data_IF_456979498563
#
_entry.id   IF_456979498563
#
_cell.length_a   1.000
_cell.length_b   1.000
_cell.length_c   1.000
_cell.angle_alpha   90.00
_cell.angle_beta   90.00
_cell.angle_gamma   90.00
#
_symmetry.space_group_name_H-M   'P 1'
#
loop_
_entity.id
_entity.type
_entity.pdbx_description
1 polymer ?
#
# COMPACT_ATOMS: atom_id res chain seq x y z
N UNK A 1 -4.50 21.86 -16.71
CA UNK A 1 -3.20 21.06 -16.94
C UNK A 1 -2.83 20.52 -16.04
N UNK A 2 -2.40 20.99 -14.56
CA UNK A 2 -1.39 19.97 -13.60
C UNK A 2 -2.40 19.09 -12.67
N UNK A 3 -3.46 18.57 -13.02
CA UNK A 3 -4.38 17.95 -12.27
C UNK A 3 -4.80 16.42 -13.45
N UNK A 4 -4.14 16.35 -14.58
CA UNK A 4 -4.83 15.28 -14.97
C UNK A 4 -3.80 14.15 -15.08
N UNK A 5 -3.93 12.53 -15.16
CA UNK A 5 -3.30 11.52 -15.02
C UNK A 5 -2.76 11.77 -16.05
N UNK A 6 -1.39 10.95 -16.17
CA UNK A 6 -0.83 10.59 -18.12
C UNK A 6 -1.38 10.09 -18.52
N UNK A 7 -1.39 10.25 -19.29
CA UNK A 7 -2.48 9.95 -20.71
C UNK A 7 -2.10 8.52 -20.81
N UNK A 8 -0.77 7.81 -20.76
CA UNK A 8 -0.20 6.74 -20.74
C UNK A 8 -0.74 5.65 -19.78
N UNK A 9 -1.33 6.01 -18.62
CA UNK A 9 -1.43 5.23 -17.47
C UNK A 9 -2.78 5.14 -17.36
N UNK A 10 -3.60 3.52 -17.62
CA UNK A 10 -4.82 3.17 -17.47
C UNK A 10 -4.75 1.72 -16.65
N UNK A 11 -5.42 2.04 -16.12
CA UNK A 11 -5.46 0.25 -15.35
C UNK A 11 -6.58 -0.52 -16.53
N UNK A 12 -5.97 -2.09 -16.08
CA UNK A 12 -6.93 -3.06 -17.16
C UNK A 12 -8.18 -3.37 -16.69
N UNK A 13 -9.10 -3.49 -17.35
CA UNK A 13 -10.88 -4.22 -17.31
C UNK A 13 -9.89 -5.67 -16.79
N UNK A 14 -10.73 -6.19 -15.32
CA UNK A 14 -10.98 -7.05 -14.58
C UNK A 14 -11.98 -8.64 -15.71
N UNK A 15 -11.26 -9.74 -15.48
CA UNK A 15 -12.57 -10.25 -16.40
C UNK A 15 -13.08 -10.82 -15.21
N UNK A 16 -14.81 -11.49 -15.38
CA UNK A 16 -15.24 -11.95 -14.52
C UNK A 16 -14.88 -12.95 -13.39
N UNK A 17 -14.17 -13.39 -13.98
CA UNK A 17 -13.48 -14.39 -13.12
C UNK A 17 -12.48 -14.21 -11.85
N UNK A 18 -11.58 -13.26 -12.51
CA UNK A 18 -11.44 -11.95 -11.54
C UNK A 18 -11.87 -11.03 -10.60
N UNK A 19 -12.72 -11.23 -10.75
CA UNK A 19 -14.17 -10.04 -10.71
C UNK A 19 -14.64 -10.95 -9.48
N UNK A 20 -15.17 -12.18 -9.69
CA UNK A 20 -15.43 -12.95 -8.46
C UNK A 20 -14.36 -13.60 -7.32
N UNK A 21 -13.15 -13.74 -7.36
CA UNK A 21 -12.10 -13.69 -6.95
C UNK A 21 -11.65 -12.80 -6.09
N UNK A 22 -11.94 -11.78 -6.46
CA UNK A 22 -11.74 -10.40 -5.87
C UNK A 22 -12.99 -9.82 -4.77
N UNK A 23 -14.02 -10.26 -5.11
CA UNK A 23 -15.15 -10.17 -4.36
C UNK A 23 -15.74 -11.29 -3.97
N UNK A 24 -15.10 -12.15 -4.21
CA UNK A 24 -15.41 -13.87 -2.72
C UNK A 24 -16.31 -14.52 -3.12
N UNK A 25 -16.86 -14.17 -5.08
CA UNK A 25 -18.33 -15.01 -5.01
C UNK A 25 -18.10 -15.86 -5.88
N UNK A 26 -19.45 -16.66 -6.18
CA UNK A 26 -19.39 -17.41 -7.33
C UNK A 26 -19.34 -16.72 -8.38
N UNK A 27 -18.62 -17.58 -9.68
CA UNK A 27 -18.75 -17.09 -10.96
C UNK A 27 -20.29 -16.94 -11.51
N UNK A 28 -20.68 -18.27 -10.97
CA UNK A 28 -22.39 -18.55 -11.43
C UNK A 28 -23.41 -17.13 -10.96
N UNK A 29 -22.90 -16.75 -9.43
CA UNK A 29 -23.67 -15.30 -9.18
C UNK A 29 -23.70 -14.70 -9.70
N UNK A 30 -22.50 -13.58 -9.90
CA UNK A 30 -22.00 -12.70 -10.63
C UNK A 30 -22.32 -12.78 -12.12
N UNK A 31 -22.68 -13.69 -12.99
CA UNK A 31 -22.81 -13.92 -14.42
C UNK A 31 -24.19 -13.73 -14.17
N UNK A 32 -25.44 -14.52 -13.08
CA UNK A 32 -26.80 -14.01 -12.74
C UNK A 32 -27.15 -12.69 -12.90
N UNK A 33 -26.24 -11.61 -11.79
CA UNK A 33 -26.62 -10.32 -11.72
C UNK A 33 -26.27 -9.71 -12.92
N UNK A 34 -25.55 -9.89 -13.34
CA UNK A 34 -25.39 -9.16 -14.48
C UNK A 34 -25.88 -9.81 -15.63
N UNK A 35 -26.78 -10.71 -15.76
CA UNK A 35 -28.10 -10.94 -16.33
C UNK A 35 -29.20 -10.26 -16.45
N UNK A 36 -29.49 -10.35 -14.92
CA UNK A 36 -30.55 -9.92 -14.56
C UNK A 36 -30.59 -8.12 -14.70
N UNK A 37 -29.29 -7.45 -14.85
CA UNK A 37 -29.72 -6.14 -14.74
C UNK A 37 -28.99 -5.41 -13.69
N UNK A 38 -28.66 -6.09 -12.44
CA UNK A 38 -28.46 -5.68 -11.07
C UNK A 38 -26.93 -5.26 -11.33
N UNK A 39 -26.22 -4.17 -10.70
CA UNK A 39 -25.14 -3.74 -10.93
C UNK A 39 -24.36 -2.99 -12.69
N UNK A 40 -24.10 -2.57 -12.66
CA UNK A 40 -22.69 -1.94 -13.53
C UNK A 40 -22.74 -2.99 -14.46
N UNK A 41 -23.56 -2.40 -15.99
CA UNK A 41 -22.82 -3.15 -17.00
C UNK A 41 -21.64 -3.68 -17.76
N UNK A 42 -21.45 -4.96 -17.75
CA UNK A 42 -19.73 -4.85 -17.84
C UNK A 42 -19.30 -4.40 -19.14
N UNK A 43 -18.27 -4.39 -19.65
CA UNK A 43 -18.03 -4.46 -21.06
C UNK A 43 -18.02 -5.60 -22.38
N UNK A 44 -18.44 -6.23 -22.96
CA UNK A 44 -18.34 -7.34 -23.47
C UNK A 44 -17.27 -7.58 -24.62
N UNK A 45 -16.34 -7.99 -24.40
CA UNK A 45 -15.32 -8.54 -25.37
C UNK A 45 -15.76 -9.80 -26.36
N UNK A 46 -14.35 -10.20 -26.73
CA UNK A 46 -14.69 -11.47 -27.72
C UNK A 46 -15.63 -12.72 -27.19
N UNK A 47 -16.47 -13.44 -27.92
CA UNK A 47 -17.27 -14.44 -27.53
C UNK A 47 -18.19 -14.13 -26.40
N UNK A 48 -18.30 -12.76 -25.86
CA UNK A 48 -19.44 -12.46 -24.92
C UNK A 48 -18.96 -12.34 -23.15
N UNK A 49 -17.57 -12.57 -23.29
CA UNK A 49 -16.51 -12.84 -21.74
C UNK A 49 -16.85 -11.15 -21.68
N UNK A 50 -17.29 -11.38 -20.00
CA UNK A 50 -17.42 -9.75 -19.26
C UNK A 50 -16.41 -9.37 -19.02
N UNK A 51 -16.05 -7.79 -19.03
CA UNK A 51 -14.84 -7.29 -18.23
C UNK A 51 -15.41 -6.17 -17.59
N UNK A 52 -15.02 -5.93 -16.61
CA UNK A 52 -15.12 -4.72 -15.64
C UNK A 52 -13.67 -3.89 -15.40
N UNK A 53 -14.48 -2.51 -14.97
CA UNK A 53 -13.34 -1.75 -14.78
C UNK A 53 -13.22 -2.01 -12.84
N UNK A 54 -12.33 -1.19 -12.09
CA UNK A 54 -12.31 -1.33 -10.93
C UNK A 54 -13.44 -0.33 -10.17
N UNK A 55 -13.94 0.42 -11.21
CA UNK A 55 -14.84 1.56 -10.57
C UNK A 55 -16.26 0.48 -10.54
N UNK A 56 -16.09 -0.28 -11.79
CA UNK A 56 -17.72 -1.23 -11.56
C UNK A 56 -17.60 -2.01 -10.65
N UNK A 57 -16.08 -2.53 -9.89
CA UNK A 57 -16.02 -3.31 -8.95
C UNK A 57 -16.57 -2.93 -7.86
N UNK A 58 -15.99 -1.87 -7.61
CA UNK A 58 -16.63 -0.92 -6.31
C UNK A 58 -18.07 -0.87 -6.68
N UNK A 59 -18.64 -0.42 -7.58
CA UNK A 59 -20.21 -0.28 -7.81
C UNK A 59 -20.84 -1.57 -7.17
N UNK A 60 -20.26 -2.85 -7.25
CA UNK A 60 -21.11 -4.16 -7.55
C UNK A 60 -20.42 -4.10 -5.60
N UNK A 61 -19.44 -3.50 -5.15
CA UNK A 61 -19.01 -3.97 -3.68
C UNK A 61 -20.25 -3.63 -2.41
N UNK A 62 -20.65 -2.10 -3.60
CA UNK A 62 -21.65 -1.34 -2.82
C UNK A 62 -23.20 -2.04 -2.85
N UNK A 63 -23.40 -2.27 -3.93
CA UNK A 63 -24.50 -3.18 -4.69
C UNK A 63 -24.46 -4.46 -3.18
N UNK A 64 -23.17 -5.17 -3.27
CA UNK A 64 -23.62 -6.31 -2.42
C UNK A 64 -23.42 -6.30 -0.90
N UNK A 65 -22.90 -5.50 -0.24
CA UNK A 65 -22.61 -4.64 0.65
C UNK A 65 -24.75 -4.18 1.19
N UNK A 66 -25.34 -3.93 0.05
CA UNK A 66 -26.54 -2.92 0.81
C UNK A 66 -27.55 -4.52 0.34
N UNK A 67 -27.05 -5.43 -0.47
CA UNK A 67 -28.18 -6.36 -0.32
C UNK A 67 -27.88 -7.78 0.98
N UNK A 68 -26.72 -7.42 1.41
CA UNK A 68 -26.21 -8.69 2.06
C UNK A 68 -25.77 -7.69 3.43
N UNK A 69 -26.17 -7.22 4.23
CA UNK A 69 -26.31 -6.47 5.54
C UNK A 69 -25.37 -7.28 6.38
N UNK A 70 -25.29 -8.88 6.03
CA UNK A 70 -24.42 -9.58 7.35
C UNK A 70 -23.13 -9.86 6.65
N UNK A 71 -22.82 -9.52 5.23
CA UNK A 71 -21.83 -9.64 4.98
C UNK A 71 -20.91 -8.43 4.72
N UNK A 72 -21.94 -6.88 4.85
CA UNK A 72 -21.31 -5.95 4.63
C UNK A 72 -20.08 -5.76 4.73
N UNK A 73 -19.26 -5.82 6.05
CA UNK A 73 -17.79 -5.80 5.87
C UNK A 73 -17.03 -6.31 4.84
N UNK A 74 -17.39 -7.76 4.36
CA UNK A 74 -16.28 -8.40 3.28
C UNK A 74 -16.49 -7.67 2.04
N UNK A 75 -17.93 -6.60 1.45
CA UNK A 75 -17.90 -6.24 0.56
C UNK A 75 -17.67 -4.73 0.46
N UNK A 76 -17.82 -4.17 1.18
CA UNK A 76 -17.03 -2.97 1.74
C UNK A 76 -16.27 -2.49 3.11
N UNK A 77 -14.87 -2.78 2.98
CA UNK A 77 -14.40 -2.42 4.15
C UNK A 77 -14.27 -1.20 4.88
N UNK A 78 -14.60 0.07 3.75
CA UNK A 78 -14.35 1.02 4.48
C UNK A 78 -14.61 1.56 6.05
N UNK A 79 -13.90 2.97 6.10
CA UNK A 79 -13.88 2.97 7.48
C UNK A 79 -15.25 3.17 8.27
N UNK A 80 -15.48 3.12 9.35
CA UNK A 80 -17.23 3.39 9.93
C UNK A 80 -16.84 4.96 10.96
N UNK A 81 -18.01 5.40 10.96
CA UNK A 81 -17.77 6.53 12.55
C UNK A 81 -17.22 5.87 13.50
N UNK A 82 -16.55 6.52 14.38
CA UNK A 82 -15.61 5.82 15.45
C UNK A 82 -14.93 5.64 15.20
N UNK A 83 -13.94 4.79 13.78
CA UNK A 83 -12.78 4.25 13.99
C UNK A 83 -11.87 4.97 13.02
N UNK A 84 -10.77 5.00 14.03
CA UNK A 84 -9.32 5.81 13.52
C UNK A 84 -8.83 5.14 12.40
N UNK A 85 -8.48 6.63 11.54
CA UNK A 85 -7.70 6.64 10.23
C UNK A 85 -6.19 5.55 10.35
N UNK A 86 -6.19 4.74 9.71
CA UNK A 86 -4.87 4.08 9.55
C UNK A 86 -3.79 5.00 8.94
N UNK A 87 -3.03 5.33 9.07
CA UNK A 87 -1.93 5.59 8.70
C UNK A 87 -0.03 5.01 9.02
N UNK A 88 -0.12 4.27 7.93
CA UNK A 88 0.89 3.84 7.90
C UNK A 88 1.98 4.06 7.38
N UNK A 89 2.98 3.73 8.35
CA UNK A 89 4.90 4.32 7.85
C UNK A 89 5.29 2.95 7.11
N UNK A 90 6.05 2.98 5.99
CA UNK A 90 6.71 1.80 5.51
C UNK A 90 7.94 2.47 5.38
N UNK A 91 8.78 2.05 6.52
CA UNK A 91 9.93 2.23 6.73
C UNK A 91 11.15 1.25 6.82
N UNK A 92 12.52 1.42 6.90
CA UNK A 92 13.80 0.94 6.83
C UNK A 92 14.15 -0.03 5.43
N UNK A 93 14.80 -0.89 5.97
CA UNK A 93 15.54 -2.09 4.28
C UNK A 93 15.15 -1.76 3.10
N UNK A 94 15.31 -2.77 2.35
CA UNK A 94 15.14 -2.46 0.73
C UNK A 94 13.80 -2.48 0.43
N UNK A 95 12.93 -2.28 -0.97
CA UNK A 95 11.97 -2.27 -1.70
C UNK A 95 10.68 -1.99 -0.57
N UNK A 96 11.16 -0.73 0.67
CA UNK A 96 9.98 -0.03 0.60
C UNK A 96 9.22 0.78 -0.23
N UNK A 97 9.95 1.24 -1.45
CA UNK A 97 8.66 2.10 -2.02
C UNK A 97 7.93 1.07 -3.10
N UNK A 98 8.48 -0.31 -3.30
CA UNK A 98 7.95 -1.02 -4.14
C UNK A 98 7.04 -1.80 -2.90
N UNK A 99 7.32 -2.14 -1.44
CA UNK A 99 6.37 -2.49 -0.78
C UNK A 99 5.27 -1.49 -0.39
N UNK A 100 5.06 0.20 -0.64
CA UNK A 100 4.35 0.65 -0.15
C UNK A 100 3.55 1.12 -1.93
N UNK A 101 3.77 0.95 -2.68
CA UNK A 101 3.08 0.97 -4.33
C UNK A 101 2.23 -0.30 -4.57
N UNK A 102 2.51 -1.63 -3.65
CA UNK A 102 1.99 -2.62 -4.28
C UNK A 102 0.67 -2.89 -2.85
N UNK A 103 1.41 -2.31 -1.74
CA UNK A 103 -0.01 -2.35 -0.46
C UNK A 103 -1.39 -1.16 -1.30
N UNK A 104 -0.60 0.01 -1.07
CA UNK A 104 -1.72 1.02 -1.76
C UNK A 104 -2.37 0.66 -3.24
N UNK A 105 -2.17 -0.13 -3.92
CA UNK A 105 -2.71 -1.00 -4.83
C UNK A 105 -4.31 -1.72 -4.34
N UNK A 106 -2.94 -3.22 -3.27
CA UNK A 106 -4.17 -4.12 -2.92
C UNK A 106 -4.85 -3.30 -2.02
N UNK A 107 -4.70 -2.45 -1.43
CA UNK A 107 -6.06 -2.01 -0.68
C UNK A 107 -6.82 -0.98 -1.36
N UNK A 108 -6.88 -0.61 -2.38
CA UNK A 108 -7.64 -0.27 -3.41
C UNK A 108 -8.47 -1.40 -4.13
N UNK A 109 -7.89 -2.12 -4.53
CA UNK A 109 -8.63 -3.40 -5.44
C UNK A 109 -9.39 -3.77 -4.29
N UNK A 110 -9.27 -3.95 -3.33
CA UNK A 110 -10.23 -4.48 -2.26
C UNK A 110 -11.40 -3.87 -1.17
N UNK A 111 -10.94 -1.89 -2.46
CA UNK A 111 -12.40 -1.44 -2.01
C UNK A 111 -12.17 0.19 -1.14
N UNK A 112 -11.14 -0.40 -0.02
CA UNK A 112 -10.94 0.96 0.81
C UNK A 112 -10.28 2.27 -0.01
N UNK A 113 -10.49 3.48 0.49
CA UNK A 113 -10.28 4.91 -0.23
C UNK A 113 -8.74 4.98 0.48
N UNK A 114 -8.07 5.40 -0.16
CA UNK A 114 -6.46 5.22 0.27
C UNK A 114 -5.37 6.16 -0.36
N UNK A 115 -5.02 6.90 0.17
CA UNK A 115 -3.94 7.73 -0.01
C UNK A 115 -2.44 7.69 0.36
N UNK A 116 -1.75 7.53 -0.94
CA UNK A 116 -0.26 7.53 -0.72
C UNK A 116 0.44 8.49 -1.05
N UNK A 117 1.14 8.74 0.05
CA UNK A 117 2.34 10.27 0.45
C UNK A 117 3.46 9.58 -0.02
N UNK A 118 4.03 10.28 -1.00
CA UNK A 118 5.63 9.99 -0.71
C UNK A 118 6.52 11.38 -0.25
N UNK A 119 7.59 10.83 0.57
CA UNK A 119 8.29 11.58 1.67
C UNK A 119 9.67 11.46 1.01
N UNK A 120 9.88 10.48 -0.57
CA UNK A 120 11.03 10.84 -0.57
C UNK A 120 11.76 11.89 -1.71
N UNK A 121 12.65 12.36 -1.76
CA UNK A 121 13.22 13.37 -2.50
C UNK A 121 13.17 13.38 -3.79
N UNK A 122 13.84 11.62 -4.26
CA UNK A 122 13.78 11.29 -5.38
C UNK A 122 12.08 11.35 -6.22
N UNK A 123 11.31 11.58 -5.43
CA UNK A 123 9.93 11.17 -5.60
C UNK A 123 9.50 9.46 -6.49
N UNK A 124 10.16 8.72 -5.51
CA UNK A 124 10.26 7.29 -6.20
C UNK A 124 8.70 6.76 -6.43
N UNK A 125 8.09 6.71 -5.58
CA UNK A 125 6.53 6.09 -5.57
C UNK A 125 5.49 7.06 -6.39
N UNK A 126 6.08 8.37 -6.60
CA UNK A 126 5.45 8.89 -7.23
C UNK A 126 5.87 8.53 -8.98
N UNK A 127 7.10 8.66 -9.33
CA UNK A 127 7.62 8.02 -10.59
C UNK A 127 6.35 6.82 -10.49
N UNK A 128 6.56 5.74 -10.40
CA UNK A 128 5.96 4.35 -10.13
C UNK A 128 4.12 4.69 -10.41
N UNK A 129 3.70 5.77 -9.71
CA UNK A 129 2.40 6.16 -10.56
C UNK A 129 2.17 7.59 -11.79
N UNK A 130 3.27 7.08 -12.22
CA UNK A 130 3.62 8.09 -13.67
C UNK A 130 4.07 9.60 -13.46
N UNK A 131 3.89 9.97 -12.32
CA UNK A 131 3.87 11.82 -11.67
C UNK A 131 5.35 11.93 -11.59
N UNK A 132 6.46 11.95 -12.84
CA UNK A 132 7.93 12.55 -13.09
C UNK A 132 7.84 13.53 -12.22
N UNK A 133 8.71 14.56 -11.38
CA UNK A 133 9.33 15.26 -11.26
C UNK A 133 9.95 16.57 -12.45
N UNK A 134 10.87 15.41 -12.73
CA UNK A 134 12.11 15.89 -13.58
C UNK A 134 11.37 16.52 -15.21
N UNK A 135 10.69 15.79 -15.32
CA UNK A 135 9.79 15.75 -16.61
C UNK A 135 8.80 16.96 -16.75
N UNK A 136 7.87 16.90 -15.63
CA UNK A 136 6.50 17.33 -15.29
C UNK A 136 6.59 18.40 -14.19
N UNK A 137 6.31 19.47 -14.09
CA UNK A 137 6.02 20.45 -12.39
C UNK A 137 4.74 19.66 -11.91
N UNK A 138 4.95 19.02 -11.15
CA UNK A 138 4.24 18.56 -10.43
C UNK A 138 4.29 19.00 -8.96
N UNK A 139 3.25 19.84 -8.30
CA UNK A 139 3.33 20.33 -7.02
C UNK A 139 2.91 18.94 -5.79
N UNK A 140 4.11 19.00 -5.29
CA UNK A 140 5.15 17.95 -4.34
C UNK A 140 4.09 18.20 -3.08
N UNK A 141 4.31 17.26 -2.02
CA UNK A 141 3.73 17.05 -0.46
C UNK A 141 4.57 18.80 0.13
N UNK A 142 6.11 19.04 -0.29
CA UNK A 142 6.34 20.25 0.17
C UNK A 142 5.72 21.72 0.03
N UNK A 143 4.87 21.63 -0.69
CA UNK A 143 3.50 22.68 -1.10
C UNK A 143 3.06 23.03 0.74
N UNK A 144 3.04 21.70 0.82
CA UNK A 144 1.92 21.67 2.35
C UNK A 144 2.31 21.53 3.65
N UNK A 145 3.91 21.44 3.93
CA UNK A 145 4.83 21.19 4.73
C UNK A 145 5.83 22.51 4.71
N UNK A 146 5.67 23.13 3.95
CA UNK A 146 6.54 24.13 3.67
C UNK A 146 6.52 25.44 5.11
N UNK A 147 7.51 25.78 5.48
CA UNK A 147 7.66 27.23 6.78
C UNK A 147 6.97 28.56 6.32
N UNK A 148 7.01 28.69 5.17
CA UNK A 148 6.93 30.46 4.55
C UNK A 148 5.30 30.51 4.71
N UNK A 149 4.84 31.49 3.85
CA UNK A 149 3.68 32.16 3.46
C UNK A 149 3.14 31.72 2.72
N UNK A 150 3.91 30.81 1.70
CA UNK A 150 3.27 30.21 0.64
C UNK A 150 2.60 28.56 0.71
N UNK A 151 2.77 28.48 2.18
CA UNK A 151 2.37 27.05 2.58
C UNK A 151 0.90 26.87 1.60
N UNK A 152 0.53 25.63 1.17
CA UNK A 152 -0.83 25.53 0.60
C UNK A 152 -1.87 24.09 1.41
N UNK A 153 -2.69 24.10 1.40
CA UNK A 153 -3.30 23.12 1.74
C UNK A 153 -3.12 21.97 0.75
N UNK A 154 -3.21 20.42 1.73
CA UNK A 154 -2.68 19.17 0.94
C UNK A 154 -3.69 18.79 -0.08
N UNK A 155 -4.86 18.89 0.23
CA UNK A 155 -5.85 19.03 -0.99
C UNK A 155 -5.41 19.29 -2.25
N UNK A 156 -4.32 20.82 -2.57
CA UNK A 156 -4.41 20.61 -3.41
C UNK A 156 -3.04 20.15 -4.09
N UNK A 157 -2.89 19.09 -3.48
CA UNK A 157 -1.27 18.49 -3.96
C UNK A 157 -1.70 17.43 -4.39
N UNK A 158 -3.13 16.91 -4.20
CA UNK A 158 -3.36 15.32 -4.11
C UNK A 158 -3.21 15.06 -5.77
N UNK A 159 -3.28 14.27 -6.23
CA UNK A 159 -3.05 13.93 -7.69
C UNK A 159 -3.87 12.18 -7.62
N UNK A 160 -5.10 12.11 -8.43
CA UNK A 160 -5.52 10.90 -8.76
C UNK A 160 -4.38 10.00 -9.20
N UNK A 161 -4.88 9.07 -9.18
CA UNK A 161 -3.95 7.91 -10.11
C UNK A 161 -4.73 6.84 -10.78
N UNK A 162 -4.05 5.89 -11.69
CA UNK A 162 -5.31 5.09 -12.27
C UNK A 162 -6.13 3.88 -11.79
N UNK A 163 -6.08 4.05 -10.00
CA UNK A 163 -6.82 3.01 -9.53
C UNK A 163 -7.76 3.40 -9.03
N UNK A 164 -9.10 3.45 -9.14
CA UNK A 164 -9.84 3.86 -8.53
C UNK A 164 -9.80 3.69 -7.05
N UNK A 165 -10.20 4.99 -5.76
CA UNK A 165 -10.50 5.05 -4.34
C UNK A 165 -9.11 5.31 -4.44
N UNK A 166 -7.97 5.17 -5.33
CA UNK A 166 -6.20 6.01 -4.59
C UNK A 166 -5.91 6.96 -5.53
N UNK A 167 -5.30 7.64 -4.60
CA UNK A 167 -4.63 9.04 -4.04
C UNK A 167 -3.51 9.33 -4.14
N UNK A 168 -2.80 10.08 -4.96
CA UNK A 168 -1.22 10.33 -4.44
C UNK A 168 -0.66 11.57 -3.92
N UNK A 169 0.32 11.70 -2.73
CA UNK A 169 0.41 12.92 -3.04
C UNK A 169 2.05 12.83 -3.20
N UNK A 170 2.67 13.77 -4.16
CA UNK A 170 3.64 13.58 -4.94
C UNK A 170 5.15 13.71 -3.39
N UNK A 171 6.01 13.29 -3.79
CA UNK A 171 7.14 13.82 -3.51
C UNK A 171 8.13 14.55 -4.87
N UNK A 172 8.80 15.09 -4.08
CA UNK A 172 9.78 16.05 -5.07
C UNK A 172 11.28 16.04 -4.70
N UNK A 173 12.15 16.53 -5.30
CA UNK A 173 13.88 17.29 -4.64
C UNK A 173 13.06 18.55 -4.17
N UNK A 174 11.91 19.16 -4.06
CA UNK A 174 12.02 20.01 -3.17
C UNK A 174 11.95 19.73 -1.68
N UNK A 175 11.50 18.81 -1.22
CA UNK A 175 11.75 18.38 -0.13
C UNK A 175 13.37 18.41 0.65
N UNK A 176 14.19 18.38 -0.39
CA UNK A 176 15.28 18.48 0.65
C UNK A 176 15.65 20.28 0.81
N UNK A 177 14.88 21.22 0.65
CA UNK A 177 14.44 22.38 0.90
C UNK A 177 13.69 22.41 2.55
N UNK A 178 13.07 21.96 2.48
CA UNK A 178 11.69 21.35 3.79
C UNK A 178 13.06 20.60 4.32
N UNK A 179 14.21 19.56 4.79
CA UNK A 179 14.77 19.18 5.44
C UNK A 179 16.27 20.28 5.77
N UNK A 180 16.93 21.11 4.86
CA UNK A 180 17.92 22.07 4.95
C UNK A 180 17.06 23.15 6.11
N UNK A 181 15.87 23.50 5.87
CA UNK A 181 14.95 24.54 6.57
C UNK A 181 14.70 24.01 8.02
N UNK A 182 14.34 22.93 8.51
CA UNK A 182 13.90 22.05 8.96
C UNK A 182 15.34 21.83 10.45
N UNK A 183 16.68 21.80 9.88
CA UNK A 183 18.42 21.44 10.36
C UNK A 183 18.64 22.93 10.76
N UNK A 184 18.41 23.80 9.97
CA UNK A 184 18.78 25.19 10.26
C UNK A 184 17.83 25.75 11.45
N UNK A 185 16.73 25.62 11.39
CA UNK A 185 15.43 25.77 12.83
C UNK A 185 16.16 24.30 14.05
N UNK A 186 16.16 23.40 13.91
CA UNK A 186 16.67 22.95 14.75
C UNK A 186 18.32 23.17 15.30
N UNK A 187 18.97 23.56 14.48
CA UNK A 187 20.25 24.48 15.56
C UNK A 187 19.76 26.20 15.81
N UNK A 188 19.13 26.50 15.54
CA UNK A 188 18.77 27.98 16.02
C UNK A 188 18.04 27.94 17.27
N UNK A 189 17.11 26.77 17.02
CA UNK A 189 15.79 26.96 18.06
C UNK A 189 15.68 26.05 19.33
N UNK A 190 16.75 24.87 19.20
CA UNK A 190 16.72 23.96 19.81
C UNK A 190 15.51 22.94 19.37
N UNK A 191 15.78 21.52 20.28
CA UNK A 191 15.52 20.53 19.67
C UNK A 191 13.76 20.71 20.56
N UNK A 192 13.15 21.99 20.93
CA UNK A 192 11.59 22.15 21.42
C UNK A 192 11.08 22.61 20.30
N UNK A 193 11.79 23.16 19.15
CA UNK A 193 11.15 23.48 17.77
C UNK A 193 10.88 22.15 16.67
N UNK A 194 10.73 21.25 17.59
CA UNK A 194 9.88 20.16 16.56
C UNK A 194 8.68 20.42 15.87
N UNK A 195 8.29 21.64 15.08
CA UNK A 195 7.44 22.03 14.16
C UNK A 195 7.63 20.86 12.83
N UNK A 196 8.51 20.20 12.77
CA UNK A 196 8.72 19.55 11.60
C UNK A 196 7.66 18.14 11.22
N UNK A 197 7.62 17.41 12.14
CA UNK A 197 6.45 16.19 12.25
C UNK A 197 4.93 17.03 12.20
N UNK A 198 4.94 18.16 13.57
CA UNK A 198 3.39 18.90 13.34
C UNK A 198 3.19 19.04 11.73
N UNK A 199 3.71 19.62 11.18
CA UNK A 199 3.38 20.03 9.82
C UNK A 199 2.98 19.08 8.83
N UNK A 200 3.75 17.80 8.78
CA UNK A 200 3.24 16.38 8.26
C UNK A 200 1.85 16.03 8.72
N UNK A 201 1.58 16.17 10.15
CA UNK A 201 0.67 15.37 10.99
C UNK A 201 -0.80 16.28 10.77
N UNK A 202 -0.41 17.67 10.95
CA UNK A 202 -1.44 19.26 10.22
C UNK A 202 -2.17 18.84 8.77
N UNK A 203 -0.87 18.45 8.16
CA UNK A 203 -1.47 18.32 6.60
C UNK A 203 -2.12 16.92 6.10
N UNK A 204 -2.07 16.17 6.75
CA UNK A 204 -2.84 14.70 7.06
C UNK A 204 -4.03 15.12 7.18
N UNK A 205 -4.04 15.57 8.52
CA UNK A 205 -5.35 15.59 9.55
C UNK A 205 -6.55 16.66 8.60
N UNK A 206 -6.50 17.05 7.62
CA UNK A 206 -7.01 18.38 6.98
C UNK A 206 -7.92 17.40 5.69
N UNK A 207 -7.43 15.82 5.61
CA UNK A 207 -8.18 14.86 4.63
C UNK A 207 -8.38 13.85 5.50
N UNK A 208 -8.66 13.71 6.92
CA UNK A 208 -8.53 12.44 7.79
C UNK A 208 -10.17 12.10 7.39
N UNK A 209 -10.96 12.90 6.79
CA UNK A 209 -12.32 12.27 6.15
C UNK A 209 -12.57 11.48 5.22
N UNK A 210 -11.51 12.12 4.42
CA UNK A 210 -11.76 11.32 2.91
C UNK A 210 -11.14 10.19 2.77
N UNK A 211 -10.04 9.27 3.37
CA UNK A 211 -9.33 8.59 3.41
C UNK A 211 -9.40 7.51 4.37
N UNK A 212 -9.64 5.92 4.02
CA UNK A 212 -10.03 4.82 5.04
C UNK A 212 -8.08 4.95 5.98
N UNK A 213 -7.14 4.51 4.89
CA UNK A 213 -5.93 4.31 5.01
C UNK A 213 -5.12 5.02 4.36
N UNK A 214 -3.89 5.72 4.66
CA UNK A 214 -3.22 6.61 4.39
C UNK A 214 -1.42 5.44 4.47
N UNK A 215 -0.78 5.52 3.26
CA UNK A 215 0.56 4.72 3.48
C UNK A 215 1.59 5.66 2.83
N UNK A 216 2.78 5.94 4.02
CA UNK A 216 3.43 7.27 3.79
C UNK A 216 4.68 5.73 3.24
N UNK A 217 5.34 6.32 2.07
CA UNK A 217 6.66 5.69 1.56
C UNK A 217 7.54 7.05 1.97
N UNK A 218 8.59 6.52 3.11
CA UNK A 218 9.49 6.97 4.01
C UNK A 218 10.83 7.18 3.48
N UNK A 219 11.34 8.53 3.44
CA UNK A 219 12.59 8.77 2.64
C UNK A 219 13.87 7.26 3.52
N UNK A 220 14.86 7.42 2.15
CA UNK A 220 15.88 6.03 2.72
C UNK A 220 16.47 6.67 3.68
N UNK A 221 17.21 7.31 4.06
CA UNK A 221 17.67 8.45 5.40
C UNK A 221 16.76 8.34 6.63
N UNK A 222 17.49 8.42 7.74
CA UNK A 222 16.90 8.52 9.12
C UNK A 222 17.23 10.53 9.02
N UNK A 223 15.93 11.41 9.12
CA UNK A 223 16.04 12.54 8.13
C UNK A 223 14.61 13.21 8.67
N UNK A 224 14.39 14.30 9.15
CA UNK A 224 13.34 15.36 9.65
C UNK A 224 11.48 14.71 9.00
N UNK A 225 11.83 14.64 7.31
CA UNK A 225 10.67 13.81 6.82
C UNK A 225 10.18 12.28 7.37
N UNK A 226 11.79 11.60 7.88
CA UNK A 226 10.97 10.07 8.43
C UNK A 226 10.59 10.42 9.67
N UNK A 227 11.26 11.38 10.83
CA UNK A 227 10.41 11.81 11.93
C UNK A 227 9.25 11.86 11.83
N UNK A 228 8.40 13.17 11.26
CA UNK A 228 7.18 13.40 10.69
C UNK A 228 6.53 12.52 10.29
N UNK A 229 6.91 11.56 9.29
CA UNK A 229 6.48 10.38 9.18
C UNK A 229 6.18 9.58 10.44
N UNK A 230 6.97 9.08 11.36
CA UNK A 230 6.90 8.04 11.90
C UNK A 230 5.55 8.82 13.58
N UNK A 231 6.25 10.12 13.44
CA UNK A 231 5.05 10.86 14.30
C UNK A 231 3.54 11.10 14.03
N UNK A 232 3.01 11.21 12.86
CA UNK A 232 2.25 10.97 11.71
C UNK A 232 1.25 9.59 11.73
N UNK A 233 2.09 8.56 11.61
CA UNK A 233 1.80 7.15 11.72
C UNK A 233 0.87 6.49 12.76
N UNK A 234 -0.14 5.32 12.54
CA UNK A 234 -0.66 4.88 13.17
C UNK A 234 -0.18 3.44 13.61
N UNK A 235 0.50 3.27 12.20
CA UNK A 235 1.06 1.92 12.31
C UNK A 235 2.46 2.03 11.26
N UNK A 236 3.34 1.13 11.51
CA UNK A 236 4.59 0.84 11.34
C UNK A 236 5.26 -0.51 10.54
N UNK A 237 5.03 -0.27 9.20
CA UNK A 237 5.90 -1.31 8.45
C UNK A 237 7.37 -1.41 8.40
N UNK A 238 8.02 -2.80 8.74
CA UNK A 238 9.46 -1.92 8.57
C UNK A 238 10.05 -3.33 7.34
N UNK A 239 10.73 -3.00 6.78
CA UNK A 239 11.20 -3.88 5.75
C UNK A 239 12.12 -4.48 5.96
N UNK A 240 12.68 -6.09 5.73
CA UNK A 240 13.74 -6.81 6.00
C UNK A 240 14.05 -7.45 4.90
N UNK A 241 15.17 -7.58 4.58
CA UNK A 241 15.73 -8.76 2.94
C UNK A 241 16.19 -9.48 4.34
N UNK A 242 16.35 -11.07 4.41
CA UNK A 242 16.58 -12.14 4.95
C UNK A 242 17.97 -13.06 4.47
N UNK A 243 19.15 -11.70 4.36
CA UNK A 243 20.61 -11.92 4.25
C UNK A 243 21.11 -11.00 5.15
N UNK A 244 22.30 -11.99 5.94
CA UNK A 244 22.51 -11.20 7.08
C UNK A 244 23.43 -9.98 6.97
N UNK A 245 23.97 -9.37 6.08
CA UNK A 245 24.50 -8.32 5.61
C UNK A 245 23.56 -7.28 5.75
N UNK A 246 22.31 -7.24 5.35
CA UNK A 246 20.95 -6.59 5.67
C UNK A 246 20.70 -6.41 7.18
N UNK A 247 20.76 -7.54 8.20
CA UNK A 247 20.14 -7.43 9.39
C UNK A 247 20.85 -6.39 9.94
N UNK A 248 22.28 -5.94 10.04
CA UNK A 248 22.73 -5.29 10.41
C UNK A 248 22.58 -3.90 10.30
N UNK A 249 22.25 -3.18 9.18
CA UNK A 249 21.44 -1.80 8.93
C UNK A 249 20.30 -1.25 9.12
N UNK A 250 19.08 -2.48 9.59
CA UNK A 250 18.05 -2.89 9.81
C UNK A 250 18.10 -2.59 11.52
N UNK A 251 18.91 -3.44 12.20
CA UNK A 251 18.84 -3.55 13.71
C UNK A 251 19.85 -1.24 13.74
N UNK A 252 20.46 -1.10 13.08
CA UNK A 252 21.19 0.42 13.34
C UNK A 252 19.60 1.78 12.98
N UNK A 253 19.04 1.11 11.87
CA UNK A 253 17.30 1.75 12.04
C UNK A 253 16.93 1.67 12.91
N UNK A 254 16.74 0.65 13.58
CA UNK A 254 15.36 0.67 14.65
C UNK A 254 16.00 1.35 15.90
N UNK A 255 17.50 1.03 16.30
CA UNK A 255 17.79 2.07 17.29
C UNK A 255 17.75 3.20 17.08
N UNK A 256 18.14 3.81 16.01
CA UNK A 256 17.91 5.15 15.31
C UNK A 256 16.48 5.54 15.79
N UNK A 257 15.44 5.00 15.15
CA UNK A 257 13.85 5.25 15.25
C UNK A 257 13.24 5.01 16.65
N UNK A 258 14.14 3.79 17.88
CA UNK A 258 13.78 4.32 19.10
C UNK A 258 14.24 5.51 19.94
N UNK A 259 15.25 5.99 19.45
CA UNK A 259 16.30 7.49 19.73
C UNK A 259 15.06 8.10 19.61
N UNK A 260 14.52 8.46 18.08
CA UNK A 260 13.96 9.40 18.17
C UNK A 260 12.71 9.54 18.41
N UNK A 261 11.67 8.17 18.91
CA UNK A 261 10.35 7.69 19.56
C UNK A 261 10.83 8.87 20.95
N UNK A 262 11.49 8.30 21.40
CA UNK A 262 12.03 8.84 22.76
C UNK A 262 12.29 10.42 22.97
N UNK A 263 12.94 10.97 21.50
CA UNK A 263 12.89 12.27 21.82
C UNK A 263 11.80 12.87 21.22
N UNK A 264 10.86 12.97 20.76
CA UNK A 264 9.23 12.99 20.62
C UNK A 264 8.61 13.16 21.73
N UNK A 265 8.57 11.99 22.35
CA UNK A 265 8.19 11.89 24.10
C UNK A 265 8.58 12.74 24.75
N UNK A 266 9.66 12.93 25.11
CA UNK A 266 10.52 13.98 25.57
C UNK A 266 10.36 15.78 25.63
N UNK A 267 9.62 15.51 24.37
CA UNK A 267 8.68 17.29 24.41
C UNK A 267 7.67 17.66 24.25
N UNK A 268 7.18 16.01 24.79
CA UNK A 268 5.69 16.09 26.00
C UNK A 268 4.61 15.66 24.62
N UNK A 269 5.19 15.28 23.12
CA UNK A 269 3.93 14.43 22.36
C UNK A 269 4.02 12.89 22.37
N UNK A 270 3.50 12.20 22.71
CA UNK A 270 3.37 10.60 23.13
C UNK A 270 2.84 9.86 21.70
N UNK A 271 3.57 8.71 21.47
CA UNK A 271 3.89 8.42 19.74
C UNK A 271 3.22 6.47 20.36
N UNK A 272 1.64 6.86 19.79
CA UNK A 272 1.10 5.71 20.18
C UNK A 272 0.43 4.69 18.98
N UNK A 273 1.33 4.13 18.68
CA UNK A 273 1.38 3.10 17.79
C UNK A 273 0.20 1.86 17.69
N UNK A 274 -0.53 1.39 17.16
CA UNK A 274 -1.83 0.67 17.35
C UNK A 274 -0.83 -0.77 16.88
N UNK A 275 0.14 -0.58 16.04
CA UNK A 275 0.85 -2.13 15.36
C UNK A 275 2.46 -1.50 14.79
N UNK A 276 3.32 -1.98 15.19
CA UNK A 276 4.97 -2.06 14.49
C UNK A 276 4.81 -3.78 14.04
N UNK A 277 5.32 -3.75 12.67
CA UNK A 277 5.31 -5.20 12.00
C UNK A 277 6.63 -5.19 11.23
N UNK A 278 7.18 -6.51 11.03
CA UNK A 278 8.36 -6.20 10.45
C UNK A 278 7.90 -7.20 9.16
N UNK A 279 8.16 -6.79 7.92
CA UNK A 279 7.92 -8.10 6.37
C UNK A 279 8.91 -7.92 6.07
N UNK A 280 9.09 -9.71 5.94
CA UNK A 280 10.57 -9.69 4.96
C UNK A 280 10.10 -9.89 3.61
N UNK A 281 11.32 -9.40 3.02
CA UNK A 281 10.85 -8.65 1.44
C UNK A 281 12.41 -9.49 0.67
N UNK A 282 11.71 -9.50 -0.99
CA UNK A 282 12.85 -10.09 -1.36
C UNK A 282 13.51 -11.21 -1.23
N UNK A 283 12.41 -12.50 -0.64
CA UNK A 283 12.62 -13.66 -0.09
C UNK A 283 12.80 -14.51 -1.34
N UNK A 284 13.82 -15.14 -1.48
CA UNK A 284 13.69 -16.44 -1.99
C UNK A 284 13.75 -17.45 -1.09
N UNK A 285 12.58 -18.32 -1.41
CA UNK A 285 12.18 -19.86 -0.59
C UNK A 285 12.64 -20.58 -0.66
N UNK A 286 14.32 -20.49 -2.26
CA UNK A 286 14.67 -21.70 -2.43
C UNK A 286 16.27 -21.31 -1.55
N UNK A 287 16.72 -20.50 -1.12
CA UNK A 287 17.91 -20.37 -0.25
C UNK A 287 17.94 -20.33 0.69
N UNK A 288 18.86 -21.76 1.29
CA UNK A 288 18.56 -22.12 2.41
C UNK A 288 19.11 -20.91 3.68
N UNK A 289 19.98 -20.60 3.11
CA UNK A 289 20.71 -19.19 4.40
C UNK A 289 19.38 -18.28 4.43
N UNK A 290 18.44 -17.85 3.34
CA UNK A 290 17.59 -16.98 4.06
C UNK A 290 16.28 -17.48 4.52
N UNK A 291 16.09 -18.78 4.26
CA UNK A 291 15.53 -19.59 5.21
C UNK A 291 15.81 -19.75 6.64
N UNK A 292 17.22 -20.25 6.60
CA UNK A 292 17.71 -19.67 8.54
C UNK A 292 17.41 -18.14 8.86
N UNK A 293 17.59 -16.90 7.96
CA UNK A 293 17.91 -16.15 8.60
C UNK A 293 16.04 -16.03 8.95
N UNK A 294 15.16 -16.40 8.36
CA UNK A 294 13.08 -15.86 8.54
C UNK A 294 13.45 -16.43 9.44
N UNK A 295 13.88 -17.95 10.08
CA UNK A 295 13.66 -18.55 10.95
C UNK A 295 14.24 -17.71 12.29
N UNK A 296 15.15 -17.39 12.66
CA UNK A 296 15.94 -16.42 13.27
C UNK A 296 15.13 -15.04 13.69
N UNK A 297 14.84 -14.67 12.83
CA UNK A 297 13.91 -13.46 12.60
C UNK A 297 12.36 -13.63 13.55
N UNK A 298 11.62 -14.96 13.13
CA UNK A 298 10.85 -15.25 13.71
C UNK A 298 10.87 -15.34 14.65
N UNK A 299 11.92 -16.24 15.10
CA UNK A 299 12.39 -16.80 16.85
C UNK A 299 12.41 -15.18 17.53
N UNK A 300 13.06 -14.36 17.06
CA UNK A 300 13.44 -13.06 18.15
C UNK A 300 12.07 -12.02 17.85
N UNK A 301 11.42 -11.76 16.88
CA UNK A 301 10.30 -11.17 16.36
C UNK A 301 8.75 -11.44 17.19
N UNK A 302 9.01 -12.53 17.21
CA UNK A 302 7.91 -13.39 17.31
C UNK A 302 6.34 -12.95 16.63
N UNK A 303 5.05 -12.69 16.99
CA UNK A 303 3.91 -12.42 16.11
C UNK A 303 4.15 -11.14 15.36
N UNK A 304 5.17 -10.15 15.92
CA UNK A 304 5.33 -8.78 14.84
C UNK A 304 6.37 -8.96 13.99
N UNK A 305 6.74 -10.17 13.28
CA UNK A 305 6.97 -10.17 12.18
C UNK A 305 5.74 -10.99 11.33
N UNK A 306 5.39 -10.82 10.15
CA UNK A 306 4.12 -11.00 9.35
C UNK A 306 4.61 -12.34 8.97
N UNK A 307 3.79 -13.33 8.49
CA UNK A 307 3.49 -14.72 8.59
C UNK A 307 3.95 -14.57 6.73
N UNK A 308 3.44 -13.65 6.03
CA UNK A 308 3.29 -13.48 4.48
C UNK A 308 5.09 -12.67 4.45
N UNK A 309 5.62 -13.34 3.23
CA UNK A 309 6.74 -12.34 2.66
C UNK A 309 6.70 -12.60 1.30
N UNK A 310 6.95 -11.32 1.16
CA UNK A 310 7.52 -10.93 -0.44
C UNK A 310 8.94 -11.58 -0.93
N UNK A 311 8.09 -12.52 -1.94
CA UNK A 311 9.08 -12.97 -2.43
C UNK A 311 10.00 -12.31 -3.46
N UNK A 312 11.29 -12.42 -3.79
CA UNK A 312 12.05 -12.20 -5.12
C UNK A 312 11.55 -12.45 -6.06
N UNK A 313 11.32 -11.92 -7.24
CA UNK A 313 10.27 -12.13 -8.36
C UNK A 313 10.77 -11.29 -9.73
N UNK A 314 11.13 -12.08 -10.73
CA UNK A 314 11.38 -11.07 -12.13
C UNK A 314 10.58 -11.14 -12.42
N UNK A 315 9.49 -11.38 -12.37
CA UNK A 315 8.18 -10.90 -12.98
C UNK A 315 7.77 -9.51 -12.12
N UNK A 316 8.12 -9.05 -11.10
CA UNK A 316 8.01 -7.88 -10.29
C UNK A 316 9.02 -6.87 -10.72
N UNK A 317 10.32 -6.88 -11.18
CA UNK A 317 11.54 -6.88 -12.12
C UNK A 317 10.97 -6.71 -13.57
N UNK A 318 10.64 -6.93 -14.16
CA UNK A 318 9.66 -6.88 -15.48
C UNK A 318 9.07 -6.22 -15.49
N UNK A 319 8.03 -6.16 -14.38
CA UNK A 319 6.74 -4.97 -14.16
C UNK A 319 6.60 -3.72 -14.61
N UNK A 320 8.13 -3.37 -13.21
CA UNK A 320 8.39 -2.13 -13.32
C UNK A 320 9.71 -1.66 -14.52
N UNK A 321 10.15 -2.34 -15.26
CA UNK A 321 10.67 -1.90 -16.49
C UNK A 321 9.52 -1.38 -17.55
N UNK A 322 8.23 -1.93 -17.09
CA UNK A 322 7.23 -1.47 -18.15
C UNK A 322 6.70 -0.62 -17.01
N UNK A 323 7.37 0.18 -16.59
CA UNK A 323 6.25 1.20 -15.77
C UNK A 323 5.53 0.80 -14.60
N UNK A 324 5.06 -0.34 -14.82
CA UNK A 324 3.58 -1.04 -14.64
C UNK A 324 3.52 -1.86 -13.08
N UNK A 325 2.46 -1.84 -12.13
CA UNK A 325 2.90 -3.27 -11.55
C UNK A 325 1.68 -4.32 -12.04
N UNK A 326 1.97 -5.37 -11.05
CA UNK A 326 1.73 -6.62 -11.38
C UNK A 326 0.14 -6.53 -11.77
N UNK A 327 -0.69 -5.83 -11.03
CA UNK A 327 -2.30 -5.39 -11.09
C UNK A 327 -2.43 -5.41 -12.23
N UNK A 328 -1.96 -4.69 -13.00
CA UNK A 328 -1.73 -3.49 -14.05
C UNK A 328 -1.74 -4.72 -15.35
N UNK A 329 -0.80 -5.61 -15.46
CA UNK A 329 -0.42 -6.54 -16.37
C UNK A 329 -1.12 -7.94 -16.25
N UNK A 330 -1.48 -8.52 -17.14
CA UNK A 330 -2.20 -9.70 -17.59
C UNK A 330 -0.50 -10.98 -17.64
N UNK A 331 -1.07 -12.07 -16.72
CA UNK A 331 0.23 -13.06 -16.66
C UNK A 331 1.04 -13.67 -17.99
N UNK A 332 0.43 -12.90 -19.24
CA UNK A 332 1.26 -13.51 -20.59
C UNK A 332 2.08 -12.34 -20.66
N UNK A 333 2.01 -11.01 -19.88
CA UNK A 333 3.16 -10.35 -19.89
C UNK A 333 4.83 -10.48 -19.09
N UNK A 334 4.18 -10.87 -18.37
CA UNK A 334 5.64 -11.45 -17.49
C UNK A 334 6.03 -12.43 -17.39
N UNK A 335 5.57 -13.72 -17.67
CA UNK A 335 5.53 -15.23 -17.68
C UNK A 335 4.33 -16.17 -16.85
N UNK A 336 3.69 -16.56 -17.01
CA UNK A 336 2.60 -16.75 -16.40
C UNK A 336 2.92 -17.48 -14.81
N UNK A 337 3.54 -18.53 -15.17
CA UNK A 337 3.91 -19.44 -13.21
C UNK A 337 5.30 -18.16 -12.31
N UNK A 338 5.77 -17.11 -13.29
CA UNK A 338 6.02 -16.02 -12.37
C UNK A 338 5.38 -15.07 -11.69
N UNK A 339 4.52 -14.81 -12.38
CA UNK A 339 2.87 -14.17 -12.40
C UNK A 339 2.28 -14.37 -10.68
N UNK A 340 1.84 -15.80 -11.34
CA UNK A 340 1.09 -16.43 -10.45
C UNK A 340 1.84 -16.56 -8.67
N UNK A 341 3.24 -16.72 -9.09
CA UNK A 341 3.81 -16.93 -7.21
C UNK A 341 4.10 -15.30 -6.77
N UNK A 342 4.13 -14.62 -7.54
CA UNK A 342 4.59 -13.18 -7.40
C UNK A 342 3.11 -12.49 -6.72
N UNK A 343 1.77 -12.31 -7.84
CA UNK A 343 0.77 -12.47 -6.90
C UNK A 343 0.51 -13.23 -5.73
N UNK A 344 0.74 -14.22 -5.87
CA UNK A 344 0.23 -14.71 -4.35
C UNK A 344 1.24 -14.43 -3.17
N UNK A 345 2.36 -14.05 -3.41
CA UNK A 345 3.20 -13.70 -2.38
C UNK A 345 2.75 -12.10 -1.91
N UNK A 346 2.65 -10.87 -3.15
CA UNK A 346 1.84 -9.90 -2.84
C UNK A 346 0.78 -9.87 -1.79
N UNK A 347 -0.39 -10.50 -2.78
CA UNK A 347 -1.68 -10.79 -1.92
C UNK A 347 -2.10 -11.33 -0.67
N UNK A 348 -1.22 -12.31 -0.11
CA UNK A 348 -0.87 -12.92 0.97
C UNK A 348 -0.34 -11.98 2.03
N UNK A 349 1.00 -10.56 2.07
CA UNK A 349 1.07 -9.63 2.64
C UNK A 349 0.17 -8.53 2.91
N UNK A 350 -0.40 -8.02 1.41
CA UNK A 350 -1.78 -7.25 1.77
C UNK A 350 -2.60 -8.08 2.45
N UNK A 351 -3.39 -9.16 2.31
CA UNK A 351 -4.13 -9.63 3.19
C UNK A 351 -4.12 -9.32 4.71
N UNK A 352 -2.81 -10.22 5.16
CA UNK A 352 -2.38 -9.92 6.56
C UNK A 352 -2.64 -8.43 6.82
N UNK A 353 -2.00 -7.56 6.14
CA UNK A 353 -1.84 -5.81 6.61
C UNK A 353 -3.36 -5.52 6.70
N UNK A 354 -4.28 -6.29 5.94
CA UNK A 354 -5.48 -5.90 6.05
C UNK A 354 -6.15 -6.77 7.18
N UNK A 355 -5.75 -7.64 7.75
CA UNK A 355 -6.44 -8.20 8.86
C UNK A 355 -5.99 -7.95 10.16
N UNK A 356 -4.65 -6.95 10.24
CA UNK A 356 -4.30 -5.76 11.09
C UNK A 356 -5.24 -5.07 11.25
N UNK A 357 -5.43 -4.39 9.95
CA UNK A 357 -6.24 -2.92 10.10
C UNK A 357 -7.61 -3.64 10.48
N UNK A 358 -8.35 -4.71 10.64
CA UNK A 358 -9.63 -5.20 10.77
C UNK A 358 -9.78 -4.83 12.54
N UNK A 359 -8.49 -5.74 12.81
CA UNK A 359 -8.21 -5.71 14.46
C UNK A 359 -8.29 -4.63 15.28
N UNK A 360 -7.39 -3.66 14.73
CA UNK A 360 -7.09 -2.29 15.25
C UNK A 360 -8.85 -1.45 15.18
N UNK A 361 -9.45 -1.70 14.33
CA UNK A 361 -10.83 -1.65 14.35
C UNK A 361 -12.09 -1.93 14.92
N UNK A 362 -11.79 -3.43 15.32
CA UNK A 362 -12.35 -4.46 16.51
C UNK A 362 -13.04 -5.16 15.64
N UNK A 363 -12.51 -5.27 14.53
CA UNK A 363 -13.72 -6.70 13.21
C UNK A 363 -13.06 -7.25 13.32
N UNK A 364 -13.55 -8.69 12.98
CA UNK A 364 -12.30 -10.04 12.52
C UNK A 364 -11.71 -9.84 11.45
N UNK A 365 -10.77 -10.55 11.49
CA UNK A 365 -9.49 -10.96 10.40
C UNK A 365 -10.43 -12.15 9.44
N UNK A 366 -10.31 -11.60 7.93
CA UNK A 366 -11.28 -11.96 7.11
C UNK A 366 -10.17 -12.20 5.67
N UNK A 367 -9.34 -11.53 5.47
CA UNK A 367 -8.80 -11.39 4.00
C UNK A 367 -7.71 -12.61 3.90
N UNK A 368 -6.55 -12.91 4.85
CA UNK A 368 -6.26 -14.20 5.03
C UNK A 368 -6.85 -14.95 4.48
N UNK A 369 -8.13 -15.57 5.57
CA UNK A 369 -8.41 -16.86 5.05
C UNK A 369 -9.32 -16.76 3.29
N UNK A 370 -9.57 -15.92 3.10
CA UNK A 370 -9.83 -15.36 1.57
C UNK A 370 -8.99 -15.80 0.32
N UNK A 371 -7.57 -15.55 0.79
CA UNK A 371 -6.86 -15.70 -0.22
C UNK A 371 -6.33 -17.22 0.17
N UNK A 372 -6.40 -17.99 1.40
CA UNK A 372 -6.35 -19.19 1.40
C UNK A 372 -7.60 -20.08 0.70
N UNK A 373 -8.55 -19.43 0.20
CA UNK A 373 -9.64 -20.11 -0.24
C UNK A 373 -9.56 -20.38 -1.47
N UNK A 374 -9.20 -19.42 -1.96
CA UNK A 374 -8.50 -18.79 -3.73
C UNK A 374 -7.88 -19.89 -4.35
N UNK A 375 -6.71 -19.96 -3.35
CA UNK A 375 -5.89 -20.91 -4.01
C UNK A 375 -6.32 -22.54 -3.65
N UNK A 376 -6.82 -23.03 -2.90
CA UNK A 376 -7.29 -24.29 -2.62
C UNK A 376 -8.37 -25.00 -3.93
N UNK A 377 -9.21 -23.16 -4.63
CA UNK A 377 -10.08 -23.90 -5.11
C UNK A 377 -9.59 -23.63 -6.50
N UNK A 378 -8.02 -22.97 -6.98
CA UNK A 378 -7.29 -23.00 -8.45
C UNK A 378 -6.66 -24.50 -7.95
N UNK A 379 -6.24 -24.72 -6.83
CA UNK A 379 -5.59 -26.02 -7.32
C UNK A 379 -6.71 -27.84 -7.72
N UNK A 380 -7.83 -27.34 -6.75
CA UNK A 380 -8.91 -28.37 -7.47
C UNK A 380 -8.78 -28.10 -9.00
N UNK A 381 -9.57 -27.16 -9.70
CA UNK A 381 -9.68 -27.00 -10.68
C UNK A 381 -8.83 -27.53 -11.94
N UNK A 382 -7.15 -27.01 -11.27
CA UNK A 382 -6.21 -27.59 -12.31
C UNK A 382 -5.53 -29.62 -12.18
N UNK A 383 -6.21 -29.75 -11.18
CA UNK A 383 -6.24 -31.61 -10.76
C UNK A 383 -7.31 -31.96 -11.30
N UNK A 384 -8.14 -31.43 -11.42
CA UNK A 384 -9.54 -32.37 -12.33
C UNK A 384 -9.39 -32.17 -13.97
N UNK A 385 -8.50 -30.49 -14.41
CA UNK A 385 -8.20 -30.81 -15.98
C UNK A 385 -7.05 -31.43 -16.18
N UNK A 386 -6.61 -32.10 -15.28
CA UNK A 386 -4.99 -33.30 -15.48
C UNK A 386 -6.17 -34.74 -15.97
N UNK A 387 -6.94 -34.89 -14.55
CA UNK A 387 -7.76 -36.32 -14.78
C UNK A 387 -8.82 -36.65 -16.24
N UNK A 388 -9.11 -35.21 -16.98
CA UNK A 388 -9.82 -35.25 -17.68
C UNK A 388 -9.21 -35.23 -19.73
N UNK A 389 -7.76 -35.47 -19.63
CA UNK A 389 -7.17 -35.43 -20.56
C UNK A 389 -6.47 -36.75 -20.63
#
# INVERSE_FOLDING_TARGET
>A
AFNQLPDHMTLRSFSLGEVAEILSVSHSYLRQLSIDGLGPKPELGTAGRRFYTLRQINELRVYLASTRPKDALKFWPRRREGEKQQIISVAAGPARTTTAFYLVQGLALQGFRVLAVDLDSNGSLSEMFGYCSSVMPVRSIYAAIRYDDEQASISTVIRPTHFDGLDLVPGSFELRRFEEESARRYVSEGPKYSDVSVRIVAALKEVEADYDVVVIAGAPECSFLTVGAFEAATGVLVTVHPKLAEIAPTALFLNLFSHFVSLIEKVGRPVNYDFIKFLVTRHDPRDVSEQETVALLRDSLGDDLLTATVWESDAIRVARLKERSLYELSAGAVGRSAYEQAMKSLNSVNAEVMDIISEVWGRPPIYVSQVSRSTTAGKAKSQSRRLSK
#
